data_IF_335175362978
#
_entry.id   IF_335175362978
#
_cell.length_a   1.000
_cell.length_b   1.000
_cell.length_c   1.000
_cell.angle_alpha   90.00
_cell.angle_beta   90.00
_cell.angle_gamma   90.00
#
_symmetry.space_group_name_H-M   'P 1'
#
loop_
_entity.id
_entity.type
_entity.pdbx_description
1 polymer ?
#
# COMPACT_ATOMS: atom_id res chain seq x y z
N UNK A 1 -3.24 14.50 68.61
CA UNK A 1 -2.10 13.48 67.96
C UNK A 1 -3.29 12.93 66.87
N UNK A 2 -3.34 13.66 65.73
CA UNK A 2 -3.83 12.84 64.76
C UNK A 2 -2.89 12.80 63.48
N UNK A 3 -2.47 11.73 63.10
CA UNK A 3 -1.85 11.52 62.11
C UNK A 3 -2.52 10.91 60.63
N UNK A 4 -2.31 12.17 59.92
CA UNK A 4 -3.05 11.97 57.94
C UNK A 4 -2.11 11.13 57.63
N UNK A 5 -2.92 9.92 56.93
CA UNK A 5 -2.02 9.27 55.74
C UNK A 5 -2.15 9.61 54.25
N UNK A 6 -1.76 10.04 53.55
CA UNK A 6 -1.99 10.88 52.47
C UNK A 6 -1.66 9.48 52.20
N UNK A 7 -2.47 8.58 51.37
CA UNK A 7 -2.75 7.20 49.96
C UNK A 7 -2.73 7.94 48.74
N UNK A 8 -1.13 8.39 47.98
CA UNK A 8 -1.05 7.79 46.31
C UNK A 8 -1.48 7.31 45.83
N UNK A 9 -2.62 7.41 44.79
CA UNK A 9 -2.81 6.59 44.37
C UNK A 9 -2.11 6.95 42.67
N UNK A 10 -1.45 6.00 42.51
CA UNK A 10 -0.98 5.72 41.27
C UNK A 10 -1.82 5.27 40.05
N UNK A 11 -2.03 5.82 39.01
CA UNK A 11 -2.53 5.94 37.86
C UNK A 11 -1.99 4.95 37.26
N UNK A 12 -2.08 3.25 36.93
CA UNK A 12 -1.63 2.89 36.19
C UNK A 12 -2.41 3.46 34.30
N UNK A 13 -1.85 3.85 33.38
CA UNK A 13 -2.21 4.57 32.10
C UNK A 13 -2.44 3.12 31.74
N UNK A 14 -3.07 3.13 30.77
CA UNK A 14 -3.44 1.64 29.88
C UNK A 14 -2.55 1.41 28.67
N UNK A 15 -1.64 0.82 28.50
CA UNK A 15 -0.28 0.93 27.62
C UNK A 15 -1.65 0.63 26.01
N UNK A 16 -1.30 1.88 25.41
CA UNK A 16 -1.72 1.62 23.76
C UNK A 16 -0.84 0.03 23.47
N UNK A 17 -1.67 -1.30 22.79
CA UNK A 17 -1.39 -1.85 22.17
C UNK A 17 -0.98 -1.75 21.11
N UNK A 18 0.15 -1.01 20.67
CA UNK A 18 0.68 -1.03 19.70
C UNK A 18 0.39 -2.33 18.60
N UNK A 19 -0.67 -2.23 17.28
CA UNK A 19 -1.39 -2.98 16.80
C UNK A 19 0.33 -3.79 16.15
N UNK A 20 0.02 -5.33 16.12
CA UNK A 20 1.37 -5.37 15.93
C UNK A 20 1.55 -5.31 14.72
N UNK A 21 2.93 -4.97 14.26
CA UNK A 21 3.11 -4.81 12.97
C UNK A 21 3.67 -6.35 12.17
N UNK A 22 2.87 -6.79 11.07
CA UNK A 22 3.65 -8.05 10.38
C UNK A 22 4.46 -7.41 9.26
N UNK A 23 5.71 -7.99 9.18
CA UNK A 23 6.21 -8.55 7.85
C UNK A 23 6.94 -9.79 7.74
N UNK A 24 6.58 -10.19 6.55
CA UNK A 24 7.09 -11.77 6.74
C UNK A 24 6.81 -12.48 5.17
N UNK A 25 7.79 -13.39 4.92
CA UNK A 25 7.25 -14.28 3.68
C UNK A 25 6.98 -15.04 3.68
N UNK A 26 6.02 -15.61 3.15
CA UNK A 26 5.25 -17.03 3.34
C UNK A 26 3.84 -17.47 1.76
N UNK A 27 4.19 -18.82 1.71
CA UNK A 27 2.97 -18.86 0.80
C UNK A 27 1.54 -18.89 0.89
N UNK A 28 1.01 -18.44 -0.24
CA UNK A 28 -0.44 -17.88 0.29
C UNK A 28 -1.23 -19.17 0.14
N UNK A 29 -2.29 -18.86 0.78
CA UNK A 29 -3.51 -20.07 0.69
C UNK A 29 -4.56 -19.89 0.36
N UNK A 30 -5.71 -20.06 -0.42
CA UNK A 30 -6.54 -20.00 -1.21
C UNK A 30 -7.56 -20.59 -0.59
N UNK A 31 -8.61 -19.71 -0.19
CA UNK A 31 -9.73 -20.31 0.53
C UNK A 31 -11.34 -20.12 -0.43
N UNK A 32 -12.04 -21.28 -0.81
CA UNK A 32 -13.04 -21.00 -1.31
C UNK A 32 -14.30 -20.78 -0.92
N UNK A 33 -14.73 -19.59 -0.34
CA UNK A 33 -15.86 -19.54 0.33
C UNK A 33 -17.30 -19.08 -0.98
N UNK A 34 -18.47 -19.81 -0.19
CA UNK A 34 -19.46 -19.46 -1.23
C UNK A 34 -19.90 -18.12 -1.68
N UNK A 35 -19.44 -16.59 -1.30
CA UNK A 35 -20.15 -15.69 -1.69
C UNK A 35 -20.14 -14.96 -2.87
N UNK A 36 -19.86 -15.88 -3.77
CA UNK A 36 -20.09 -15.58 -5.24
C UNK A 36 -19.83 -14.62 -5.66
N UNK A 37 -18.92 -13.92 -5.87
CA UNK A 37 -18.25 -12.84 -6.73
C UNK A 37 -16.89 -12.43 -6.94
N UNK A 38 -16.12 -13.13 -7.57
CA UNK A 38 -14.51 -13.06 -8.22
C UNK A 38 -13.60 -13.46 -7.40
N UNK A 39 -13.36 -13.42 -6.13
CA UNK A 39 -12.40 -13.81 -5.28
C UNK A 39 -12.80 -14.46 -3.90
N UNK A 40 -12.70 -15.57 -3.48
CA UNK A 40 -12.72 -16.28 -1.99
C UNK A 40 -11.50 -15.27 -1.26
N UNK A 41 -10.97 -16.45 -0.63
CA UNK A 41 -9.96 -15.57 1.10
C UNK A 41 -8.67 -15.58 0.59
N UNK A 42 -7.95 -15.26 0.80
CA UNK A 42 -6.57 -15.39 0.69
C UNK A 42 -5.83 -15.29 2.03
N UNK A 43 -5.00 -16.39 2.31
CA UNK A 43 -4.92 -16.67 3.92
C UNK A 43 -3.40 -16.79 3.54
N UNK A 44 -2.58 -16.51 4.60
CA UNK A 44 -1.36 -17.11 4.49
C UNK A 44 -0.79 -17.21 5.81
N UNK A 45 0.44 -18.22 6.49
CA UNK A 45 0.31 -18.47 7.53
C UNK A 45 1.97 -18.11 7.58
N UNK A 46 2.15 -17.18 9.14
CA UNK A 46 4.01 -16.78 9.58
C UNK A 46 4.35 -17.94 9.87
N UNK A 47 5.66 -18.34 8.89
CA UNK A 47 6.53 -19.51 9.38
C UNK A 47 6.80 -18.80 10.63
N UNK A 48 7.23 -17.72 11.39
CA UNK A 48 7.87 -17.91 12.69
C UNK A 48 6.85 -18.11 14.20
N UNK A 49 5.55 -17.76 13.83
CA UNK A 49 4.80 -18.20 14.99
C UNK A 49 3.82 -18.98 14.24
N UNK A 50 3.31 -19.37 13.21
CA UNK A 50 2.61 -20.55 12.77
C UNK A 50 0.86 -19.98 12.63
N UNK A 51 0.63 -18.37 13.24
CA UNK A 51 -0.46 -17.66 13.25
C UNK A 51 -0.70 -17.52 11.38
N UNK A 52 -1.75 -18.16 11.25
CA UNK A 52 -2.75 -17.29 10.22
C UNK A 52 -3.66 -16.47 10.06
N UNK A 53 -3.12 -15.54 8.82
CA UNK A 53 -3.32 -14.07 8.54
C UNK A 53 -4.56 -13.93 7.64
N UNK A 54 -5.33 -13.22 7.42
CA UNK A 54 -6.51 -12.89 6.48
C UNK A 54 -5.77 -11.58 6.00
N UNK A 55 -5.43 -11.60 4.32
CA UNK A 55 -4.87 -10.71 3.52
C UNK A 55 -5.27 -10.23 2.10
N UNK A 56 -7.05 -10.96 2.39
CA UNK A 56 -7.82 -10.87 1.59
C UNK A 56 -7.95 -9.40 1.08
N UNK A 57 -7.84 -8.36 2.54
CA UNK A 57 -8.02 -7.08 2.29
C UNK A 57 -6.83 -6.47 1.41
N UNK A 58 -5.49 -6.91 0.76
CA UNK A 58 -4.50 -6.75 0.15
C UNK A 58 -5.49 -6.07 -0.97
N UNK A 59 -4.75 -4.90 -1.86
CA UNK A 59 -4.83 -4.11 -3.44
C UNK A 59 -4.87 -5.38 -4.35
N UNK A 60 -3.16 -5.84 -3.88
CA UNK A 60 -2.47 -6.60 -4.79
C UNK A 60 -2.68 -8.29 -4.33
N UNK A 61 -3.55 -8.70 -5.04
CA UNK A 61 -4.13 -9.74 -4.80
C UNK A 61 -2.51 -11.43 -4.85
N UNK A 62 -2.59 -12.30 -4.13
CA UNK A 62 -1.47 -13.22 -3.92
C UNK A 62 -1.84 -13.87 -5.36
N UNK A 63 -0.50 -14.00 -6.13
CA UNK A 63 -0.18 -15.36 -6.61
C UNK A 63 -0.55 -16.74 -6.03
N UNK A 64 -0.80 -17.67 -6.18
CA UNK A 64 -1.09 -18.85 -5.90
C UNK A 64 0.17 -19.69 -6.02
N UNK A 65 0.95 -19.66 -7.04
CA UNK A 65 2.00 -20.08 -7.50
C UNK A 65 3.44 -19.53 -6.68
N UNK A 66 3.26 -18.47 -6.08
CA UNK A 66 4.39 -17.75 -5.86
C UNK A 66 4.34 -17.21 -4.21
N UNK A 67 5.54 -17.33 -3.45
CA UNK A 67 5.77 -16.66 -2.64
C UNK A 67 5.14 -15.24 -2.52
N UNK A 68 5.10 -15.12 -1.35
CA UNK A 68 4.67 -13.37 -1.01
C UNK A 68 5.33 -12.50 0.12
N UNK A 69 5.19 -11.36 -0.23
CA UNK A 69 6.09 -10.52 1.05
C UNK A 69 4.35 -9.75 1.44
N UNK A 70 4.30 -9.60 3.14
CA UNK A 70 3.21 -9.75 3.79
C UNK A 70 3.53 -8.35 4.41
N UNK A 71 2.98 -7.24 4.25
CA UNK A 71 3.27 -6.31 5.42
C UNK A 71 2.19 -5.45 5.48
N UNK A 72 2.20 -5.27 7.01
CA UNK A 72 0.47 -4.77 7.54
C UNK A 72 0.46 -4.96 8.90
N UNK A 73 -0.57 -4.64 9.41
CA UNK A 73 -0.87 -4.86 10.95
C UNK A 73 -2.30 -5.56 11.33
N UNK A 74 -2.21 -6.23 12.08
CA UNK A 74 -3.35 -6.77 12.65
C UNK A 74 -4.52 -6.09 13.64
N UNK A 75 -5.42 -6.55 13.17
CA UNK A 75 -7.00 -5.56 13.20
C UNK A 75 -7.53 -6.38 14.67
N UNK A 76 -7.55 -5.35 15.50
CA UNK A 76 -8.03 -5.89 17.00
C UNK A 76 -9.91 -6.25 16.56
N UNK A 77 -10.20 -5.12 15.81
CA UNK A 77 -12.01 -4.87 16.35
C UNK A 77 -12.31 -5.65 14.95
N UNK A 78 -11.72 -6.20 13.80
CA UNK A 78 -12.11 -6.81 12.45
C UNK A 78 -12.61 -8.28 12.91
N UNK A 79 -14.18 -8.62 12.46
CA UNK A 79 -14.72 -9.60 11.85
C UNK A 79 -14.11 -10.62 11.21
N UNK A 80 -13.71 -11.82 11.78
CA UNK A 80 -13.07 -12.71 11.00
C UNK A 80 -14.05 -13.59 10.19
N UNK A 81 -13.85 -13.28 8.67
CA UNK A 81 -14.95 -13.84 7.41
C UNK A 81 -14.46 -14.57 6.69
N UNK A 82 -12.52 -15.25 7.00
CA UNK A 82 -11.65 -16.64 6.25
C UNK A 82 -11.19 -16.70 7.09
N UNK A 83 -11.28 -17.12 8.33
CA UNK A 83 -10.96 -18.35 9.17
C UNK A 83 -9.20 -17.75 9.29
N UNK A 84 -9.05 -16.35 9.53
CA UNK A 84 -7.66 -15.92 9.64
C UNK A 84 -7.48 -15.08 10.67
N UNK A 85 -6.80 -14.27 11.19
CA UNK A 85 -6.41 -13.04 11.98
C UNK A 85 -6.33 -12.02 10.76
N UNK A 86 -7.39 -10.54 11.17
CA UNK A 86 -7.75 -9.78 9.98
C UNK A 86 -6.11 -9.18 9.96
N UNK A 87 -5.87 -8.84 8.45
CA UNK A 87 -4.76 -7.98 8.51
C UNK A 87 -4.78 -6.25 7.73
N UNK A 88 -5.63 -5.43 8.35
CA UNK A 88 -5.74 -4.24 8.13
C UNK A 88 -5.02 -3.17 8.19
N UNK A 89 -4.42 -2.27 7.85
CA UNK A 89 -4.11 -2.12 6.44
C UNK A 89 -3.20 -3.02 5.76
N UNK A 90 -3.44 -3.75 4.58
CA UNK A 90 -2.45 -5.18 4.57
C UNK A 90 -2.03 -4.72 2.89
N UNK A 91 -0.24 -4.86 2.80
CA UNK A 91 0.56 -4.82 1.37
C UNK A 91 0.64 -6.12 0.89
N UNK A 92 0.84 -6.47 0.03
CA UNK A 92 1.57 -7.76 -0.81
C UNK A 92 1.87 -7.53 -2.20
N UNK A 93 3.04 -8.11 -1.68
CA UNK A 93 3.99 -8.00 -2.88
C UNK A 93 4.45 -9.73 -3.70
N UNK A 94 4.26 -10.16 -4.71
CA UNK A 94 4.42 -11.14 -5.01
C UNK A 94 6.17 -11.47 -5.56
N UNK A 95 6.80 -12.71 -5.27
CA UNK A 95 8.03 -12.68 -5.18
C UNK A 95 8.22 -13.80 -6.22
N UNK A 96 9.42 -14.38 -6.41
CA UNK A 96 10.02 -15.14 -7.88
C UNK A 96 9.91 -16.76 -6.94
N UNK A 97 9.79 -16.42 -5.84
CA UNK A 97 9.94 -18.11 -5.36
C UNK A 97 8.47 -18.71 -5.08
N UNK A 98 8.68 -20.36 -5.64
CA UNK A 98 7.95 -21.03 -5.89
C UNK A 98 7.02 -21.37 -4.79
N UNK A 99 5.49 -22.01 -5.05
CA UNK A 99 4.82 -22.01 -3.29
C UNK A 99 4.18 -23.14 -4.30
N UNK A 100 3.68 -24.26 -3.11
CA UNK A 100 2.57 -24.84 -3.44
C UNK A 100 1.27 -24.68 -3.33
N UNK A 101 0.29 -24.40 -4.33
CA UNK A 101 -1.21 -25.47 -4.79
C UNK A 101 -1.54 -25.86 -3.23
N UNK A 102 -1.75 -24.62 -2.50
CA UNK A 102 -2.78 -25.27 -1.34
C UNK A 102 -4.27 -24.80 -1.46
N UNK A 103 -5.38 -25.07 -1.64
CA UNK A 103 -6.58 -24.44 -1.02
C UNK A 103 -7.36 -25.40 -0.07
N UNK A 104 -8.45 -24.40 0.82
CA UNK A 104 -9.15 -25.18 1.82
C UNK A 104 -10.70 -24.78 0.91
N UNK A 105 -11.47 -25.89 1.78
CA UNK A 105 -12.80 -25.91 1.64
C UNK A 105 -13.68 -24.30 2.24
N UNK A 106 -14.86 -24.16 2.14
CA UNK A 106 -15.83 -23.01 2.63
C UNK A 106 -15.08 -22.87 4.08
N UNK A 107 -15.65 -24.03 4.73
CA UNK A 107 -15.37 -24.45 6.23
C UNK A 107 -16.94 -23.59 7.03
N UNK A 108 -17.58 -23.49 6.32
CA UNK A 108 -18.98 -22.40 7.05
C UNK A 108 -18.71 -20.58 6.60
N UNK A 109 -17.63 -20.74 6.33
CA UNK A 109 -16.81 -18.87 5.60
C UNK A 109 -17.66 -18.33 4.90
N UNK A 110 -18.26 -17.50 5.06
CA UNK A 110 -18.67 -16.52 4.23
C UNK A 110 -17.91 -15.81 3.22
N UNK A 111 -16.73 -15.40 3.39
CA UNK A 111 -15.57 -14.63 2.97
C UNK A 111 -16.10 -13.19 2.85
N UNK A 112 -14.90 -12.39 2.60
CA UNK A 112 -14.81 -10.86 2.11
C UNK A 112 -15.87 -10.32 1.05
N UNK A 113 -17.11 -9.63 1.38
CA UNK A 113 -18.32 -9.22 0.19
C UNK A 113 -17.10 -7.94 -0.24
N UNK A 114 -16.85 -8.12 -1.70
CA UNK A 114 -16.34 -6.77 -2.37
C UNK A 114 -17.36 -5.80 -1.62
N UNK A 115 -16.12 -4.27 -1.39
CA UNK A 115 -16.65 -3.03 -1.11
C UNK A 115 -16.09 -2.49 -2.14
N UNK A 116 -16.35 -1.52 -3.02
CA UNK A 116 -15.79 -0.34 -3.89
C UNK A 116 -14.73 0.18 -2.60
N UNK A 117 -13.63 0.28 -2.97
CA UNK A 117 -12.40 1.19 -1.81
C UNK A 117 -12.75 2.56 -2.15
N UNK A 118 -12.73 3.03 -0.94
CA UNK A 118 -13.01 4.79 -1.18
C UNK A 118 -11.96 5.71 -1.53
N UNK A 119 -10.24 4.95 -1.87
CA UNK A 119 -10.07 5.34 -3.16
C UNK A 119 -9.91 4.59 -4.16
N UNK A 120 -10.72 5.05 -4.77
CA UNK A 120 -10.83 4.67 -6.04
C UNK A 120 -10.59 5.21 -7.24
N UNK A 121 -10.32 4.91 -8.47
CA UNK A 121 -10.14 6.03 -9.79
C UNK A 121 -11.98 6.10 -9.98
N UNK A 122 -12.34 7.42 -10.25
CA UNK A 122 -13.70 7.59 -11.08
C UNK A 122 -13.67 7.81 -12.50
N UNK A 123 -15.02 7.24 -12.73
CA UNK A 123 -14.92 7.10 -14.20
C UNK A 123 -15.09 8.13 -14.89
N UNK A 124 -14.18 8.55 -16.25
CA UNK A 124 -14.10 9.97 -16.63
C UNK A 124 -15.48 10.80 -17.03
N UNK A 125 -16.47 10.00 -17.10
CA UNK A 125 -18.04 10.93 -17.10
C UNK A 125 -18.56 11.22 -16.03
N UNK A 126 -17.91 10.64 -14.85
CA UNK A 126 -18.51 11.89 -13.64
C UNK A 126 -17.85 12.92 -13.36
N UNK A 127 -18.35 13.90 -13.46
CA UNK A 127 -17.44 15.20 -13.11
C UNK A 127 -17.22 15.23 -11.88
N UNK A 128 -15.92 15.64 -12.16
CA UNK A 128 -14.75 15.55 -11.06
C UNK A 128 -14.90 17.17 -10.49
N UNK A 129 -14.41 17.28 -9.04
CA UNK A 129 -13.85 18.60 -8.16
C UNK A 129 -12.58 19.53 -9.12
N UNK A 130 -12.91 20.28 -9.72
CA UNK A 130 -11.99 21.08 -10.58
C UNK A 130 -10.71 21.74 -9.23
N UNK A 131 -9.29 21.78 -9.65
CA UNK A 131 -8.60 23.26 -8.21
C UNK A 131 -9.52 24.32 -9.02
N UNK A 132 -9.40 25.14 -8.04
CA UNK A 132 -9.69 26.91 -8.19
C UNK A 132 -8.52 27.98 -7.72
N UNK A 133 -7.86 28.85 -8.91
CA UNK A 133 -7.51 29.69 -8.04
C UNK A 133 -7.65 29.88 -6.85
N UNK A 134 -6.21 30.70 -6.15
CA UNK A 134 -5.12 30.81 -6.43
C UNK A 134 -4.32 29.12 -6.54
N UNK A 135 -3.60 28.58 -7.68
CA UNK A 135 -3.19 27.45 -7.42
C UNK A 135 -2.07 27.69 -6.82
N UNK A 136 -1.73 26.07 -6.17
CA UNK A 136 -0.45 26.13 -4.69
C UNK A 136 0.33 25.44 -5.79
N UNK A 137 1.82 24.81 -4.92
CA UNK A 137 2.53 24.18 -5.14
C UNK A 137 2.08 22.45 -4.38
N UNK A 138 1.94 21.67 -5.95
CA UNK A 138 1.04 19.83 -5.22
C UNK A 138 2.33 19.05 -5.23
N UNK A 139 1.72 18.24 -4.09
CA UNK A 139 3.23 17.33 -3.96
C UNK A 139 2.08 15.85 -3.76
N UNK A 140 2.94 14.68 -4.46
CA UNK A 140 2.20 13.07 -4.18
C UNK A 140 3.14 12.25 -4.49
N UNK A 141 2.85 11.26 -3.97
CA UNK A 141 3.21 9.76 -3.57
C UNK A 141 2.94 8.50 -4.03
N UNK A 142 3.36 7.67 -4.92
CA UNK A 142 2.77 6.68 -5.63
C UNK A 142 3.28 5.79 -5.14
N UNK A 143 2.71 4.89 -4.19
CA UNK A 143 3.20 3.47 -4.01
C UNK A 143 3.69 2.39 -4.38
N UNK A 144 4.35 1.76 -4.63
CA UNK A 144 4.93 0.32 -5.26
C UNK A 144 4.92 -0.58 -4.70
N UNK A 145 4.63 -1.68 -5.39
CA UNK A 145 5.11 -3.33 -5.07
C UNK A 145 6.19 -3.73 -5.00
N UNK A 146 6.78 -4.58 -4.25
CA UNK A 146 8.22 -5.22 -4.37
C UNK A 146 8.42 -5.29 -5.64
N UNK A 147 9.61 -5.19 -6.05
CA UNK A 147 10.44 -5.40 -7.17
C UNK A 147 9.28 -4.94 -8.48
N UNK A 148 8.19 -3.98 -8.46
CA UNK A 148 7.59 -3.90 -9.16
C UNK A 148 7.96 -2.35 -9.78
N UNK A 149 7.72 -2.25 -10.89
CA UNK A 149 7.58 -0.75 -11.58
C UNK A 149 5.62 -0.23 -12.25
N UNK A 150 5.09 -1.10 -11.74
CA UNK A 150 3.92 -1.41 -12.76
C UNK A 150 2.88 -0.82 -11.55
N UNK A 151 1.89 -0.04 -12.72
CA UNK A 151 0.62 0.56 -11.55
C UNK A 151 -0.21 -0.10 -11.54
N UNK A 152 -0.22 -0.39 -10.22
CA UNK A 152 -0.53 -1.35 -9.56
C UNK A 152 -2.12 -0.90 -9.23
N UNK A 153 -3.78 -1.72 -9.62
CA UNK A 153 -4.99 -1.02 -9.51
C UNK A 153 -5.37 -1.18 -8.12
N UNK A 154 -5.98 0.09 -7.73
CA UNK A 154 -6.77 0.21 -6.27
C UNK A 154 -5.81 0.46 -5.51
N UNK A 155 -4.37 1.17 -5.78
CA UNK A 155 -3.08 1.22 -5.21
C UNK A 155 -2.92 2.32 -6.08
N UNK A 156 -1.64 2.39 -6.83
CA UNK A 156 -0.90 3.17 -7.28
C UNK A 156 -1.72 4.02 -8.41
N UNK A 157 -2.96 4.04 -9.13
CA UNK A 157 -3.82 4.09 -9.69
C UNK A 157 -4.22 5.32 -9.49
N UNK A 158 -4.62 5.13 -8.26
CA UNK A 158 -5.93 6.11 -7.79
C UNK A 158 -4.47 7.67 -7.12
N UNK A 159 -3.60 7.24 -7.21
CA UNK A 159 -2.70 8.41 -6.63
C UNK A 159 -2.27 8.45 -7.86
N UNK A 160 -2.06 8.26 -9.28
CA UNK A 160 -1.52 8.62 -10.68
C UNK A 160 -2.70 9.17 -11.34
N UNK A 161 -4.36 9.03 -10.66
CA UNK A 161 -5.07 9.44 -11.17
C UNK A 161 -5.57 11.03 -10.46
N UNK A 162 -5.30 11.04 -9.16
CA UNK A 162 -5.10 12.38 -8.53
C UNK A 162 -4.06 13.23 -8.60
N UNK A 163 -2.66 12.49 -9.16
CA UNK A 163 -1.89 13.26 -9.97
C UNK A 163 -1.99 13.99 -11.18
N UNK A 164 -2.73 13.29 -12.13
CA UNK A 164 -2.92 13.41 -13.35
C UNK A 164 -3.72 14.93 -13.50
N UNK A 165 -5.20 14.56 -12.31
CA UNK A 165 -6.23 15.45 -12.60
C UNK A 165 -6.20 17.09 -11.91
N UNK A 166 -5.21 17.02 -10.90
CA UNK A 166 -4.33 18.18 -10.30
C UNK A 166 -4.03 18.40 -11.39
N UNK A 167 -2.46 18.23 -12.35
CA UNK A 167 -2.21 18.61 -12.98
C UNK A 167 -2.75 19.29 -14.41
N UNK A 168 -3.46 18.63 -14.82
CA UNK A 168 -4.69 18.84 -16.12
C UNK A 168 -5.12 20.74 -15.42
N UNK A 169 -5.69 20.63 -14.05
CA UNK A 169 -6.42 21.88 -13.36
C UNK A 169 -5.25 22.80 -13.66
N UNK A 170 -4.05 22.38 -13.18
CA UNK A 170 -3.25 23.91 -12.71
C UNK A 170 -2.22 24.39 -13.69
N UNK A 171 -2.13 23.29 -14.79
CA UNK A 171 -1.87 23.92 -16.11
C UNK A 171 -0.01 24.12 -15.42
N UNK A 172 0.93 23.29 -14.90
CA UNK A 172 2.03 23.39 -14.18
C UNK A 172 3.08 24.12 -15.30
N UNK A 173 4.26 25.06 -14.88
CA UNK A 173 4.79 25.62 -15.54
C UNK A 173 5.95 24.56 -15.02
N UNK A 174 6.49 23.29 -14.14
CA UNK A 174 7.44 22.52 -14.13
C UNK A 174 6.48 21.65 -13.43
N UNK A 175 6.63 20.26 -13.98
CA UNK A 175 7.05 19.16 -12.86
C UNK A 175 8.32 18.28 -12.78
N UNK A 176 8.40 17.90 -11.57
CA UNK A 176 9.48 17.24 -11.20
C UNK A 176 9.38 15.80 -10.76
N UNK A 177 9.78 14.59 -10.93
CA UNK A 177 9.64 13.31 -10.37
C UNK A 177 10.59 12.45 -10.49
N UNK A 178 10.57 11.74 -8.88
CA UNK A 178 11.65 11.18 -8.21
C UNK A 178 11.49 9.72 -7.53
N UNK A 179 11.97 8.44 -8.17
CA UNK A 179 11.67 7.30 -7.90
C UNK A 179 12.69 7.16 -6.77
N UNK A 180 11.83 5.89 -6.36
CA UNK A 180 13.10 5.06 -5.12
C UNK A 180 12.82 3.70 -5.11
N UNK A 181 13.87 3.07 -4.40
CA UNK A 181 13.64 1.88 -4.56
C UNK A 181 14.60 0.97 -3.21
N UNK A 182 13.40 0.04 -2.52
CA UNK A 182 14.51 -0.39 -1.60
C UNK A 182 15.94 -1.38 -1.73
N UNK A 183 16.93 -0.28 -1.87
CA UNK A 183 18.05 -1.03 -2.47
C UNK A 183 19.01 -1.16 -1.03
N UNK A 184 18.75 -1.02 0.18
CA UNK A 184 18.98 -1.31 1.78
C UNK A 184 18.41 -2.62 1.77
N UNK A 185 19.84 -3.88 1.89
CA UNK A 185 18.94 -5.12 2.01
C UNK A 185 18.27 -5.18 3.37
N UNK A 186 17.21 -6.28 3.51
CA UNK A 186 16.59 -6.68 4.53
C UNK A 186 16.21 -8.25 4.55
N UNK A 187 16.66 -8.83 5.33
CA UNK A 187 16.35 -10.48 5.51
C UNK A 187 14.80 -10.21 6.29
N UNK A 188 13.99 -11.14 5.27
CA UNK A 188 12.13 -11.13 5.94
C UNK A 188 12.04 -12.74 5.77
N UNK A 189 11.96 -13.47 6.90
CA UNK A 189 11.61 -15.12 6.58
C UNK A 189 13.02 -15.74 5.95
N UNK A 190 13.87 -15.29 6.20
CA UNK A 190 14.73 -16.03 5.63
C UNK A 190 15.13 -15.57 4.03
N UNK A 191 14.29 -14.61 3.49
CA UNK A 191 14.40 -14.36 2.29
C UNK A 191 14.93 -12.62 2.39
N UNK A 192 16.20 -12.65 1.53
CA UNK A 192 16.89 -11.44 1.24
C UNK A 192 16.25 -10.66 0.02
N UNK A 193 15.60 -9.41 0.63
CA UNK A 193 14.82 -8.49 -0.01
C UNK A 193 16.01 -7.26 -0.44
N UNK A 194 15.99 -7.07 -1.81
CA UNK A 194 16.87 -6.05 -2.41
C UNK A 194 16.15 -5.60 -3.55
N UNK A 195 16.27 -4.67 -3.91
CA UNK A 195 15.84 -4.12 -5.07
C UNK A 195 16.98 -3.94 -5.61
N UNK A 196 16.73 -3.50 -7.25
CA UNK A 196 17.92 -2.92 -8.09
C UNK A 196 17.73 -1.57 -7.90
N UNK A 197 18.72 -0.45 -8.19
CA UNK A 197 18.67 0.66 -8.16
C UNK A 197 17.59 0.89 -9.57
N UNK A 198 18.20 0.66 -10.10
CA UNK A 198 17.35 1.04 -11.72
C UNK A 198 15.88 1.08 -12.05
N UNK A 199 15.46 0.45 -11.01
CA UNK A 199 13.91 -0.09 -10.44
C UNK A 199 13.30 1.74 -10.09
N UNK A 200 13.97 2.19 -9.46
CA UNK A 200 13.51 3.77 -9.07
C UNK A 200 13.37 4.17 -10.05
N UNK A 201 14.18 4.53 -11.05
CA UNK A 201 14.35 5.50 -12.09
C UNK A 201 13.30 4.93 -13.31
N UNK A 202 12.98 3.42 -13.53
CA UNK A 202 11.85 2.90 -14.33
C UNK A 202 10.54 3.17 -13.77
N UNK A 203 10.52 3.34 -12.08
CA UNK A 203 8.82 3.92 -11.46
C UNK A 203 8.86 4.56 -12.16
N UNK A 204 9.78 6.08 -11.74
CA UNK A 204 9.55 7.60 -12.09
C UNK A 204 9.15 7.74 -13.87
N UNK A 205 10.07 6.83 -14.83
CA UNK A 205 9.81 6.81 -16.14
C UNK A 205 8.23 6.53 -16.41
N UNK A 206 7.98 5.37 -15.93
CA UNK A 206 6.31 5.24 -15.87
C UNK A 206 5.27 6.00 -15.44
N UNK A 207 5.44 6.77 -14.62
CA UNK A 207 4.66 7.93 -14.41
C UNK A 207 4.80 9.21 -15.16
N UNK A 208 6.10 9.71 -15.29
CA UNK A 208 6.44 10.51 -16.61
C UNK A 208 5.87 10.10 -17.57
N UNK A 209 5.73 8.95 -18.05
CA UNK A 209 4.98 8.62 -19.49
C UNK A 209 3.26 8.86 -19.41
N UNK A 210 3.07 8.78 -18.40
CA UNK A 210 1.25 8.19 -17.46
C UNK A 210 0.79 9.93 -18.10
N UNK A 211 2.03 10.76 -17.24
CA UNK A 211 1.36 12.25 -17.65
C UNK A 211 1.03 12.77 -18.76
N UNK A 212 2.32 12.77 -19.66
CA UNK A 212 2.06 13.07 -21.42
C UNK A 212 1.27 12.30 -22.04
N UNK A 213 0.92 11.18 -21.88
CA UNK A 213 0.23 10.37 -23.02
C UNK A 213 -1.30 10.85 -21.97
N UNK A 214 -1.17 11.55 -20.75
CA UNK A 214 -3.09 12.16 -20.08
C UNK A 214 -2.87 13.51 -20.92
N UNK A 215 -1.79 14.56 -21.66
CA UNK A 215 -1.61 15.57 -22.53
C UNK A 215 -1.03 16.88 -21.66
N UNK A 216 -0.13 16.37 -20.60
CA UNK A 216 0.92 17.26 -20.10
C UNK A 216 2.34 17.31 -21.50
N UNK A 217 2.46 18.71 -21.04
CA UNK A 217 3.57 18.70 -22.24
C UNK A 217 4.92 17.88 -21.53
N UNK A 218 5.54 17.75 -22.66
CA UNK A 218 7.12 16.64 -21.83
C UNK A 218 7.84 17.56 -21.92
N UNK A 219 7.71 18.79 -22.28
CA UNK A 219 9.20 20.24 -21.69
C UNK A 219 8.55 20.04 -20.22
N UNK A 220 7.94 19.89 -19.82
CA UNK A 220 7.01 20.37 -18.65
C UNK A 220 7.93 19.22 -17.30
N UNK A 221 7.48 18.24 -18.11
CA UNK A 221 7.62 16.64 -17.08
C UNK A 221 9.33 16.24 -16.90
N UNK A 222 9.60 16.27 -15.83
CA UNK A 222 11.25 15.84 -15.59
C UNK A 222 11.46 14.94 -14.68
N UNK A 223 12.25 13.71 -15.03
CA UNK A 223 12.52 12.94 -13.92
C UNK A 223 14.01 13.06 -13.10
N UNK A 224 13.54 13.36 -12.05
CA UNK A 224 15.49 13.95 -11.20
C UNK A 224 15.47 12.45 -10.34
N UNK A 225 16.89 12.81 -9.91
CA UNK A 225 17.64 11.82 -8.88
C UNK A 225 17.00 11.65 -7.68
N UNK A 226 16.65 13.01 -7.17
CA UNK A 226 15.87 13.39 -5.88
C UNK A 226 14.91 14.46 -5.89
N UNK A 227 13.80 14.40 -4.70
CA UNK A 227 13.22 15.66 -4.76
C UNK A 227 13.33 15.98 -3.24
N UNK A 228 13.72 17.15 -2.90
CA UNK A 228 13.46 17.70 -1.52
C UNK A 228 12.19 17.64 -0.71
N UNK A 229 12.34 17.17 0.85
CA UNK A 229 10.67 17.38 1.13
C UNK A 229 10.33 16.22 1.50
N UNK A 230 9.38 16.07 2.50
CA UNK A 230 8.98 14.91 2.80
C UNK A 230 7.92 14.26 1.65
N UNK A 231 7.87 13.04 1.66
CA UNK A 231 6.98 12.10 0.91
C UNK A 231 5.55 12.15 1.70
N UNK A 232 4.08 12.01 1.05
CA UNK A 232 3.14 11.73 1.18
C UNK A 232 2.45 11.06 2.36
N UNK A 233 2.76 10.63 3.45
CA UNK A 233 2.99 9.37 4.24
C UNK A 233 1.28 8.80 4.28
N UNK A 234 -0.13 9.67 4.00
CA UNK A 234 -1.43 8.97 3.20
C UNK A 234 -1.65 7.91 2.49
N UNK A 235 -0.15 8.07 1.70
CA UNK A 235 0.01 7.15 0.76
C UNK A 235 0.36 5.19 0.79
N UNK A 236 0.93 5.16 2.33
CA UNK A 236 1.03 3.87 2.82
C UNK A 236 0.41 3.42 3.73
N UNK A 237 -0.88 4.04 4.22
CA UNK A 237 -1.60 4.02 5.34
C UNK A 237 -1.49 3.59 6.77
N UNK A 238 -0.32 4.13 6.88
CA UNK A 238 0.53 4.21 8.47
C UNK A 238 1.39 2.84 8.24
N UNK A 239 1.37 2.31 7.31
CA UNK A 239 2.57 1.26 6.92
C UNK A 239 4.14 1.39 6.58
N UNK A 240 4.69 1.44 7.65
CA UNK A 240 6.59 2.16 7.34
C UNK A 240 7.47 0.70 6.33
N UNK A 241 6.97 -0.27 6.36
CA UNK A 241 7.77 -1.21 5.22
C UNK A 241 7.97 -0.36 3.81
N UNK A 242 6.59 -0.62 3.10
CA UNK A 242 6.69 -0.12 1.95
C UNK A 242 6.96 1.15 1.49
N UNK A 243 7.96 2.03 2.36
CA UNK A 243 7.73 3.66 2.08
C UNK A 243 8.80 3.35 1.31
N UNK A 244 9.76 2.86 0.89
CA UNK A 244 11.21 2.60 0.31
C UNK A 244 10.66 2.41 -1.40
N UNK A 245 9.64 1.94 -1.49
CA UNK A 245 8.99 1.87 -2.75
C UNK A 245 8.07 2.92 -3.10
N UNK A 246 8.63 3.77 -4.28
CA UNK A 246 7.65 4.92 -4.20
C UNK A 246 8.21 5.68 -5.66
N UNK A 247 7.16 6.70 -5.36
CA UNK A 247 7.39 7.80 -6.76
C UNK A 247 7.13 9.16 -6.36
N UNK A 248 7.69 10.36 -5.65
CA UNK A 248 7.38 11.17 -5.56
C UNK A 248 7.08 12.31 -6.71
N UNK A 249 6.28 13.06 -6.62
CA UNK A 249 6.41 14.03 -7.63
C UNK A 249 5.76 15.54 -6.62
N UNK A 250 6.61 16.31 -7.62
CA UNK A 250 6.35 18.14 -7.30
C UNK A 250 5.65 19.01 -9.00
N UNK A 251 4.43 19.32 -8.58
CA UNK A 251 3.85 20.11 -9.27
C UNK A 251 3.86 21.48 -8.66
N UNK A 252 4.65 22.01 -9.82
CA UNK A 252 4.35 24.04 -9.69
C UNK A 252 3.50 24.36 -10.77
N UNK A 253 2.66 25.04 -10.49
CA UNK A 253 1.24 25.57 -11.22
C UNK A 253 2.37 26.78 -12.12
N UNK A 254 1.53 27.28 -13.41
CA UNK A 254 1.32 28.72 -14.02
C UNK A 254 1.18 29.96 -12.98
#
# INVERSE_FOLDING_TARGET
MIRAAILSLLALAPAVEDSATLRFVACPVYRDTDNGRKSGCWLTQDPATGVRYDVTAAPTKPDWNHAILVEGKVSADATDHCGGRVVEPVRVSVLEGACTRHQLPAEGYKGRRFALPERNVRPLYQARKQQVKPFVEGRFTIPFDYRSSFISYQISDYYLDATINYALDVQPARIEIAGSAQTRPAIVSGVRLVEEAELARARAEVVQKALILRGIPADRVRVVASLPGPYVAAAFDGLISPVDRRVDIRIRPE
#
